data_IF_098647880620
#
_entry.id   IF_098647880620
#
_cell.length_a   1.000
_cell.length_b   1.000
_cell.length_c   1.000
_cell.angle_alpha   90.00
_cell.angle_beta   90.00
_cell.angle_gamma   90.00
#
_symmetry.space_group_name_H-M   'P 1'
#
loop_
_entity.id
_entity.type
_entity.pdbx_description
1 polymer ?
#
# COMPACT_ATOMS: atom_id res chain seq x y z
N UNK A 1 -0.88 -8.84 -15.69
CA UNK A 1 -0.68 -8.32 -14.89
C UNK A 1 -1.82 -7.88 -14.26
N UNK A 2 -2.76 -7.83 -13.23
CA UNK A 2 -3.77 -7.41 -12.78
C UNK A 2 -3.58 -6.17 -11.67
N UNK A 3 -4.49 -4.78 -12.04
CA UNK A 3 -3.71 -3.36 -11.54
C UNK A 3 -5.44 -3.45 -10.80
N UNK A 4 -5.69 -2.53 -10.08
CA UNK A 4 -6.38 -2.26 -9.07
C UNK A 4 -6.25 -1.01 -8.58
N UNK A 5 -7.52 -0.18 -8.74
CA UNK A 5 -7.39 1.41 -8.89
C UNK A 5 -8.44 1.50 -7.33
N UNK A 6 -7.97 2.26 -6.41
CA UNK A 6 -8.28 2.13 -5.23
C UNK A 6 -8.93 4.45 -5.28
N UNK A 7 -10.40 4.23 -4.81
CA UNK A 7 -10.27 5.93 -4.53
C UNK A 7 -10.05 6.19 -3.35
N UNK A 8 -9.39 6.96 -2.58
CA UNK A 8 -9.21 7.61 -1.19
C UNK A 8 -9.47 8.98 -1.52
N UNK A 9 -9.70 9.53 0.26
CA UNK A 9 -10.14 10.49 0.12
C UNK A 9 -8.70 11.73 0.58
N UNK A 10 -8.96 12.74 0.44
CA UNK A 10 -7.54 13.47 0.10
C UNK A 10 -6.56 13.75 1.54
N UNK A 11 -7.55 13.08 3.12
CA UNK A 11 -6.86 13.54 4.08
C UNK A 11 -6.08 11.88 4.01
N UNK A 12 -6.30 10.79 3.44
CA UNK A 12 -6.04 9.26 3.00
C UNK A 12 -4.82 9.78 2.48
N UNK A 13 -4.80 10.60 1.85
CA UNK A 13 -3.58 10.48 0.16
C UNK A 13 -2.67 11.28 1.08
N UNK A 14 -2.57 12.58 2.12
CA UNK A 14 -1.66 13.15 2.53
C UNK A 14 -1.12 12.70 3.58
N UNK A 15 -1.50 11.69 4.68
CA UNK A 15 -1.32 11.03 5.38
C UNK A 15 -0.39 9.75 4.77
N UNK A 16 -0.80 9.26 3.51
CA UNK A 16 0.63 7.89 2.87
C UNK A 16 1.31 9.17 2.49
N UNK A 17 1.54 10.27 2.20
CA UNK A 17 2.69 11.16 1.51
C UNK A 17 3.44 11.57 2.64
N UNK A 18 3.09 12.08 3.61
CA UNK A 18 3.89 12.37 4.50
C UNK A 18 4.59 10.85 5.82
N UNK A 19 3.83 9.92 5.66
CA UNK A 19 4.32 8.64 6.00
C UNK A 19 5.34 8.46 5.07
N UNK A 20 5.34 8.28 3.91
CA UNK A 20 6.12 7.82 2.90
C UNK A 20 7.52 8.87 2.77
N UNK A 21 7.29 10.24 3.16
CA UNK A 21 8.68 11.39 3.24
C UNK A 21 9.14 10.83 4.65
N UNK A 22 8.47 10.84 5.52
CA UNK A 22 9.11 10.53 6.96
C UNK A 22 9.90 8.60 6.91
N UNK A 23 9.37 8.21 6.09
CA UNK A 23 10.24 6.58 6.24
C UNK A 23 11.59 6.67 4.84
N UNK A 24 11.23 7.73 3.78
CA UNK A 24 12.55 7.60 3.02
C UNK A 24 12.18 6.78 1.74
N UNK A 25 10.63 6.78 1.79
CA UNK A 25 10.37 5.43 0.53
C UNK A 25 8.88 6.21 0.18
N UNK A 26 8.54 5.63 -1.29
CA UNK A 26 7.56 5.40 -2.34
C UNK A 26 6.11 4.90 -1.44
N UNK A 27 5.21 6.26 -1.70
CA UNK A 27 4.01 6.06 -1.53
C UNK A 27 3.42 5.01 -1.63
N UNK A 28 3.83 3.96 -2.89
CA UNK A 28 3.49 2.63 -3.58
C UNK A 28 4.12 1.66 -2.16
N UNK A 29 5.53 2.30 -1.94
CA UNK A 29 6.06 1.02 -0.92
C UNK A 29 5.13 1.23 0.53
N UNK A 30 4.70 2.05 1.11
CA UNK A 30 3.84 2.31 2.24
C UNK A 30 2.15 1.43 2.01
N UNK A 31 1.71 1.71 0.68
CA UNK A 31 0.74 0.89 -0.04
C UNK A 31 0.76 -0.72 0.39
N UNK A 32 2.12 -1.13 0.09
CA UNK A 32 2.28 -2.47 -0.18
C UNK A 32 2.55 -3.30 0.97
N UNK A 33 3.16 -2.11 2.09
CA UNK A 33 3.43 -2.69 3.31
C UNK A 33 1.87 -2.78 3.99
N UNK A 34 0.92 -1.84 4.11
CA UNK A 34 -0.12 -1.61 4.28
C UNK A 34 -1.20 -2.66 3.94
N UNK A 35 -0.92 -3.28 3.03
CA UNK A 35 -1.27 -4.60 2.44
C UNK A 35 -1.27 -6.05 2.99
N UNK A 36 -0.02 -6.19 2.96
CA UNK A 36 0.75 -7.67 3.37
C UNK A 36 0.54 -7.40 4.54
N UNK A 37 0.62 -6.18 5.75
CA UNK A 37 0.14 -6.51 6.84
C UNK A 37 -1.44 -6.56 7.63
N UNK A 38 -2.38 -6.27 6.83
CA UNK A 38 -3.01 -6.36 6.92
C UNK A 38 -4.18 -7.47 6.67
N UNK A 39 -3.19 -7.98 5.58
CA UNK A 39 -3.61 -9.85 5.34
C UNK A 39 -3.14 -10.70 6.14
N UNK A 40 -1.98 -10.40 6.60
CA UNK A 40 -1.41 -11.01 7.98
C UNK A 40 -2.09 -10.78 9.05
N UNK A 41 -2.53 -9.92 9.39
CA UNK A 41 -3.49 -9.42 10.63
C UNK A 41 -4.51 -10.31 10.80
N UNK A 42 -5.77 -10.39 9.38
CA UNK A 42 -6.52 -11.39 9.45
C UNK A 42 -6.31 -12.68 9.04
N UNK A 43 -5.38 -13.35 9.11
CA UNK A 43 -4.83 -14.28 9.36
C UNK A 43 -4.76 -15.07 7.59
N UNK A 44 -4.78 -14.31 7.08
CA UNK A 44 -4.24 -15.09 5.79
C UNK A 44 -2.50 -15.17 5.24
N UNK A 45 -2.19 -16.46 4.90
CA UNK A 45 -0.99 -16.76 4.39
C UNK A 45 -0.48 -15.94 3.01
N UNK A 46 0.46 -14.85 3.83
CA UNK A 46 1.26 -14.05 2.72
C UNK A 46 2.11 -14.98 1.66
N UNK A 47 2.10 -16.19 2.20
CA UNK A 47 3.37 -17.09 0.95
C UNK A 47 3.00 -17.28 -0.70
N UNK A 48 1.75 -16.43 -0.70
CA UNK A 48 1.52 -16.12 -2.36
C UNK A 48 1.39 -14.74 -2.79
N UNK A 49 1.05 -13.97 -1.77
CA UNK A 49 0.79 -12.49 -1.99
C UNK A 49 1.43 -11.93 -2.34
N UNK A 50 1.72 -11.58 -3.39
CA UNK A 50 3.01 -10.02 -3.98
C UNK A 50 2.34 -9.21 -4.62
N UNK A 51 2.15 -8.01 -3.98
CA UNK A 51 1.91 -6.14 -4.36
C UNK A 51 3.35 -5.99 -5.23
N UNK A 52 3.69 -6.38 -6.60
CA UNK A 52 4.77 -6.10 -7.32
C UNK A 52 4.59 -4.36 -7.60
N UNK A 53 3.87 -4.04 -8.13
CA UNK A 53 3.48 -2.76 -8.52
C UNK A 53 2.31 -1.97 -7.75
N UNK A 54 2.26 -0.48 -7.55
CA UNK A 54 1.05 0.19 -7.22
C UNK A 54 1.49 1.50 -8.05
N UNK A 55 0.31 1.77 -8.80
CA UNK A 55 -0.18 3.20 -9.61
C UNK A 55 -0.71 3.99 -8.59
N UNK A 56 -0.19 5.14 -8.88
CA UNK A 56 -0.90 6.52 -8.42
C UNK A 56 -1.66 6.87 -9.82
N UNK A 57 -2.05 7.52 -9.86
CA UNK A 57 -2.49 8.39 -10.98
C UNK A 57 -2.73 10.30 -10.17
#
# INVERSE_FOLDING_TARGET
>A
MKVISLKVDENLLQALNDAAKREGVSKSEIVRRALVRYLEEIGLKTGGVRVRHVVLA
#
